data_IF_284230052019
#
_entry.id   IF_284230052019
#
_cell.length_a   1.000
_cell.length_b   1.000
_cell.length_c   1.000
_cell.angle_alpha   90.00
_cell.angle_beta   90.00
_cell.angle_gamma   90.00
#
_symmetry.space_group_name_H-M   'P 1'
#
loop_
_entity.id
_entity.type
_entity.pdbx_description
1 polymer ?
#
# COMPACT_ATOMS: atom_id res chain seq x y z
N UNK A 1 12.01 37.77 5.06
CA UNK A 1 12.28 37.55 3.85
C UNK A 1 11.47 36.73 2.90
N UNK A 2 10.14 36.61 2.59
CA UNK A 2 9.68 36.01 1.85
C UNK A 2 10.10 35.99 0.19
N UNK A 3 10.93 35.40 -0.52
CA UNK A 3 11.69 35.51 -1.49
C UNK A 3 10.07 35.48 -3.30
N UNK A 4 9.92 37.04 -3.24
CA UNK A 4 8.84 37.36 -4.21
C UNK A 4 9.53 37.14 -5.85
N UNK A 5 10.04 35.83 -6.11
CA UNK A 5 9.94 36.20 -8.02
C UNK A 5 8.44 36.43 -8.84
N UNK A 6 7.66 37.57 -8.58
CA UNK A 6 6.32 37.46 -9.11
C UNK A 6 6.40 38.20 -10.29
N UNK A 7 6.72 36.77 -10.96
CA UNK A 7 6.13 36.78 -12.30
C UNK A 7 4.21 36.56 -12.29
N UNK A 8 3.86 37.67 -12.49
CA UNK A 8 2.58 37.82 -13.20
C UNK A 8 2.32 36.36 -13.77
N UNK A 9 0.79 35.83 -13.58
CA UNK A 9 0.63 34.86 -14.49
C UNK A 9 -0.48 36.05 -15.53
N UNK A 10 0.43 35.47 -16.82
CA UNK A 10 -0.11 36.56 -17.97
C UNK A 10 -1.47 36.05 -18.21
N UNK A 11 -2.03 35.51 -17.94
CA UNK A 11 -3.22 34.40 -18.52
C UNK A 11 -4.10 34.87 -17.38
N UNK A 12 -4.15 35.32 -16.52
CA UNK A 12 -5.16 35.11 -15.28
C UNK A 12 -5.13 36.12 -14.25
N UNK A 13 -3.68 37.43 -14.45
CA UNK A 13 -3.96 38.88 -13.93
C UNK A 13 -3.66 38.05 -12.18
N UNK A 14 -3.83 37.22 -11.67
CA UNK A 14 -3.70 37.21 -9.94
C UNK A 14 -2.29 36.59 -9.49
N UNK A 15 -2.09 37.01 -8.52
CA UNK A 15 -0.46 36.68 -7.62
C UNK A 15 -0.64 35.18 -7.19
N UNK A 16 0.11 33.88 -7.39
CA UNK A 16 0.14 32.94 -6.09
C UNK A 16 -0.18 32.96 -4.97
N UNK A 17 -1.21 32.54 -4.44
CA UNK A 17 -2.09 32.69 -2.89
C UNK A 17 -1.07 32.02 -2.16
N UNK A 18 -0.08 31.12 -2.48
CA UNK A 18 0.81 30.50 -1.42
C UNK A 18 2.51 30.86 -1.31
N UNK A 19 2.18 31.99 -0.13
CA UNK A 19 3.98 32.45 0.17
C UNK A 19 4.41 31.41 1.34
N UNK A 20 4.72 30.39 1.00
CA UNK A 20 5.14 29.22 1.38
C UNK A 20 6.88 30.14 2.00
N UNK A 21 7.36 30.11 3.33
CA UNK A 21 8.62 30.82 3.83
C UNK A 21 9.65 30.15 3.23
N UNK A 22 10.61 30.59 3.36
CA UNK A 22 12.15 30.49 2.59
C UNK A 22 12.38 28.87 2.93
N UNK A 23 12.41 28.08 4.41
CA UNK A 23 12.82 27.10 4.37
C UNK A 23 12.04 26.44 3.77
N UNK A 24 10.74 25.90 3.72
CA UNK A 24 9.58 25.18 3.67
C UNK A 24 10.10 25.35 1.70
N UNK A 25 9.98 26.27 0.89
CA UNK A 25 10.53 25.81 -0.43
C UNK A 25 12.13 26.08 -1.08
N UNK A 26 13.10 25.86 0.01
CA UNK A 26 14.30 25.10 -0.08
C UNK A 26 13.90 23.76 0.23
N UNK A 27 13.32 23.35 1.16
CA UNK A 27 13.00 21.51 1.56
C UNK A 27 11.97 21.30 0.36
N UNK A 28 11.15 21.76 0.01
CA UNK A 28 10.31 21.45 -1.61
C UNK A 28 11.10 20.87 -2.51
N UNK A 29 12.23 22.29 -2.44
CA UNK A 29 12.84 21.93 -4.06
C UNK A 29 14.36 20.76 -3.53
N UNK A 30 14.56 20.73 -2.59
CA UNK A 30 15.35 19.33 -2.25
C UNK A 30 14.97 18.22 -2.28
N UNK A 31 13.37 18.09 -1.83
CA UNK A 31 12.75 16.59 -2.17
C UNK A 31 12.61 16.56 -3.41
N UNK A 32 12.12 17.76 -4.71
CA UNK A 32 12.11 17.60 -5.79
C UNK A 32 13.40 16.62 -6.65
N UNK A 33 14.32 17.51 -6.66
CA UNK A 33 15.68 17.18 -6.80
C UNK A 33 16.24 15.53 -6.13
N UNK A 34 15.93 14.93 -5.04
CA UNK A 34 15.91 13.61 -4.79
C UNK A 34 15.17 13.22 -5.33
N UNK A 35 13.86 13.67 -5.98
CA UNK A 35 13.27 12.74 -6.91
C UNK A 35 13.69 12.68 -7.98
N UNK A 36 13.92 13.34 -8.76
CA UNK A 36 14.29 13.53 -10.25
C UNK A 36 16.25 12.66 -10.16
N UNK A 37 16.57 12.85 -9.17
CA UNK A 37 18.25 11.93 -9.05
C UNK A 37 17.79 10.18 -9.00
N UNK A 38 16.48 9.97 -8.29
CA UNK A 38 16.19 8.62 -7.65
C UNK A 38 15.54 8.06 -9.48
N UNK A 39 14.57 9.07 -9.87
CA UNK A 39 14.02 8.67 -11.58
C UNK A 39 15.41 8.48 -12.25
N UNK A 40 16.39 9.34 -12.51
CA UNK A 40 17.70 9.17 -13.15
C UNK A 40 18.31 7.79 -12.56
N UNK A 41 18.29 7.14 -11.66
CA UNK A 41 19.05 6.09 -11.38
C UNK A 41 18.52 4.61 -11.80
N UNK A 42 17.11 5.00 -12.47
CA UNK A 42 16.35 3.82 -12.89
C UNK A 42 16.63 3.71 -14.01
N UNK A 43 17.09 5.02 -14.57
CA UNK A 43 17.16 4.82 -15.98
C UNK A 43 18.64 4.51 -16.54
N UNK A 44 19.79 4.52 -15.09
CA UNK A 44 21.16 4.30 -15.52
C UNK A 44 21.30 2.61 -15.42
N UNK A 45 20.59 2.54 -14.60
CA UNK A 45 20.91 0.80 -14.24
C UNK A 45 20.27 -0.38 -15.23
N UNK A 46 20.43 0.21 -16.57
CA UNK A 46 19.86 -1.00 -17.83
C UNK A 46 21.01 -1.09 -18.36
N UNK A 47 21.96 -0.40 -18.49
CA UNK A 47 22.91 -0.78 -19.55
C UNK A 47 24.42 -0.89 -19.02
N UNK A 48 24.87 -2.97 -18.83
CA UNK A 48 26.23 -2.91 -18.84
C UNK A 48 25.88 -4.82 -19.20
N UNK A 49 26.17 -4.81 -20.54
CA UNK A 49 26.62 -6.35 -21.11
C UNK A 49 28.21 -5.95 -21.48
N UNK A 50 29.16 -6.59 -20.72
CA UNK A 50 30.23 -6.90 -21.26
C UNK A 50 31.02 -7.90 -20.63
N UNK A 51 31.34 -9.03 -21.73
CA UNK A 51 31.37 -10.46 -20.51
C UNK A 51 33.32 -10.20 -20.74
N UNK A 52 33.92 -10.86 -19.82
CA UNK A 52 35.26 -11.01 -19.35
C UNK A 52 35.51 -11.98 -18.34
N UNK A 53 35.68 -13.09 -18.58
CA UNK A 53 36.26 -14.38 -17.43
C UNK A 53 35.84 -14.40 -16.12
N UNK A 54 34.82 -15.27 -15.73
CA UNK A 54 35.11 -16.15 -14.84
C UNK A 54 35.28 -16.05 -13.36
N UNK A 55 36.55 -15.08 -13.32
CA UNK A 55 37.33 -15.05 -11.48
C UNK A 55 36.93 -13.43 -11.31
N UNK A 56 36.93 -12.32 -12.20
CA UNK A 56 36.95 -10.80 -11.92
C UNK A 56 35.21 -10.54 -11.87
N UNK A 57 34.37 -11.24 -12.42
CA UNK A 57 33.26 -11.39 -12.75
C UNK A 57 32.90 -11.19 -11.47
N UNK A 58 32.87 -11.59 -10.20
CA UNK A 58 32.47 -12.45 -8.94
C UNK A 58 32.68 -11.25 -7.96
N UNK A 59 34.08 -10.49 -8.42
CA UNK A 59 34.28 -9.26 -7.38
C UNK A 59 33.20 -8.27 -7.23
N UNK A 60 33.35 -7.87 -8.85
CA UNK A 60 32.29 -6.63 -9.69
C UNK A 60 30.78 -7.27 -9.23
N UNK A 61 30.43 -7.90 -9.06
CA UNK A 61 28.61 -8.43 -8.67
C UNK A 61 28.75 -8.62 -7.02
N UNK A 62 29.48 -9.16 -6.60
CA UNK A 62 29.96 -8.84 -4.79
C UNK A 62 29.87 -7.75 -4.26
N UNK A 63 30.28 -7.02 -5.16
CA UNK A 63 30.52 -4.95 -5.08
C UNK A 63 29.29 -4.72 -5.23
N UNK A 64 28.41 -4.62 -6.28
CA UNK A 64 27.06 -4.14 -6.87
C UNK A 64 25.96 -4.75 -6.06
N UNK A 65 26.02 -5.90 -5.31
CA UNK A 65 25.57 -6.38 -4.26
C UNK A 65 25.15 -5.58 -3.03
N UNK A 66 26.66 -5.71 -2.52
CA UNK A 66 27.00 -4.81 -1.22
C UNK A 66 26.37 -3.52 -1.35
N UNK A 67 26.91 -2.48 -2.26
CA UNK A 67 26.06 -1.40 -2.59
C UNK A 67 24.61 -1.34 -2.22
N UNK A 68 23.99 -2.20 -3.24
CA UNK A 68 22.45 -3.01 -3.28
C UNK A 68 22.40 -2.76 -1.48
N UNK A 69 23.06 -3.83 -0.84
CA UNK A 69 22.58 -3.89 0.86
C UNK A 69 22.57 -2.46 1.37
N UNK A 70 23.73 -1.68 0.74
CA UNK A 70 24.02 -0.47 1.64
C UNK A 70 22.97 0.86 1.46
N UNK A 71 22.41 0.83 0.41
CA UNK A 71 21.48 1.51 0.01
C UNK A 71 19.96 1.32 0.30
N UNK A 72 20.01 -0.43 0.76
CA UNK A 72 18.48 -0.67 1.21
C UNK A 72 18.74 -0.32 2.56
N UNK A 73 19.78 -0.53 3.31
CA UNK A 73 20.05 -0.56 4.60
C UNK A 73 19.86 1.38 4.85
N UNK A 74 19.99 2.67 3.72
CA UNK A 74 20.46 3.58 4.24
C UNK A 74 18.40 4.08 3.76
N UNK A 75 17.62 3.27 3.09
CA UNK A 75 16.41 3.38 3.03
C UNK A 75 15.83 3.63 4.28
N UNK A 76 15.65 2.40 4.31
CA UNK A 76 15.65 1.39 6.29
C UNK A 76 15.70 2.74 7.02
N UNK A 77 16.56 3.28 7.19
CA UNK A 77 17.19 4.39 8.20
C UNK A 77 15.51 5.94 7.95
N UNK A 78 15.59 5.99 6.38
CA UNK A 78 15.17 7.11 6.31
C UNK A 78 13.21 7.21 6.59
N UNK A 79 13.01 5.47 6.04
CA UNK A 79 12.02 5.03 6.70
C UNK A 79 11.65 4.83 7.75
N UNK A 80 12.70 4.52 8.88
CA UNK A 80 12.48 4.75 10.28
C UNK A 80 12.54 5.46 11.14
N UNK A 81 13.06 6.72 10.34
CA UNK A 81 12.68 8.44 10.82
C UNK A 81 11.88 9.15 10.56
N UNK A 82 11.28 8.35 9.16
CA UNK A 82 9.28 9.16 8.81
C UNK A 82 8.92 7.74 9.88
N UNK A 83 8.92 6.97 10.53
CA UNK A 83 7.83 6.07 11.64
C UNK A 83 8.11 6.52 12.59
N UNK A 84 9.01 7.32 13.28
CA UNK A 84 9.36 7.68 14.62
C UNK A 84 8.72 9.10 14.59
N UNK A 85 8.95 9.93 13.41
CA UNK A 85 7.70 11.19 13.13
C UNK A 85 6.47 11.03 13.68
N UNK A 86 5.84 9.77 12.96
CA UNK A 86 4.75 9.66 13.14
C UNK A 86 4.46 9.29 14.43
N UNK A 87 4.79 8.18 15.20
CA UNK A 87 4.54 7.82 16.41
C UNK A 87 5.26 8.35 17.76
N UNK A 88 5.47 9.89 17.67
CA UNK A 88 5.76 11.07 18.38
C UNK A 88 5.01 12.40 17.64
N UNK A 89 4.61 11.75 17.15
CA UNK A 89 3.48 12.81 16.59
C UNK A 89 4.27 14.21 16.00
N UNK A 90 5.64 14.60 15.30
CA UNK A 90 6.13 15.74 15.18
C UNK A 90 5.41 16.39 14.28
N UNK A 91 5.42 17.60 14.33
CA UNK A 91 5.23 18.47 13.32
C UNK A 91 3.59 17.70 12.36
N UNK A 92 2.47 16.82 13.33
CA UNK A 92 1.52 16.11 12.63
C UNK A 92 0.34 17.55 12.23
N UNK A 93 0.34 17.66 10.96
CA UNK A 93 -0.41 18.86 10.41
C UNK A 93 -2.25 18.13 10.44
N UNK A 94 -2.43 16.73 10.04
CA UNK A 94 -3.63 16.16 10.23
C UNK A 94 -3.87 14.95 11.39
N UNK A 95 -5.32 15.20 11.29
CA UNK A 95 -6.22 14.30 12.29
C UNK A 95 -6.42 13.11 11.61
N UNK A 96 -6.44 11.80 11.70
CA UNK A 96 -7.48 10.95 10.90
C UNK A 96 -8.30 10.40 12.33
N UNK A 97 -9.73 10.87 11.65
CA UNK A 97 -10.70 10.49 12.64
C UNK A 97 -11.75 9.34 12.18
N UNK A 98 -11.67 7.79 12.82
CA UNK A 98 -12.29 6.65 12.59
C UNK A 98 -13.85 6.69 12.88
N UNK A 99 -14.88 6.13 12.63
CA UNK A 99 -15.94 6.10 12.68
C UNK A 99 -15.86 6.01 14.18
N UNK A 100 -15.15 5.47 14.92
CA UNK A 100 -15.39 4.84 16.44
C UNK A 100 -15.07 5.93 17.10
N UNK A 101 -14.14 7.40 16.64
CA UNK A 101 -14.31 8.29 17.09
C UNK A 101 -12.33 8.46 17.80
N UNK A 102 -12.07 7.08 17.83
CA UNK A 102 -10.40 6.80 17.37
C UNK A 102 -10.01 7.68 16.54
N UNK A 103 -8.54 8.28 16.38
CA UNK A 103 -7.82 9.53 15.60
C UNK A 103 -6.05 8.91 15.92
N UNK A 104 -5.57 9.20 14.78
CA UNK A 104 -4.30 9.03 14.48
C UNK A 104 -3.87 10.43 13.44
N UNK A 105 -2.68 10.98 14.43
CA UNK A 105 -2.29 12.36 14.02
C UNK A 105 -0.89 11.80 12.81
N UNK A 106 -1.42 12.39 11.51
CA UNK A 106 0.25 12.23 10.54
C UNK A 106 0.66 13.44 10.04
N UNK A 107 1.02 13.25 8.65
CA UNK A 107 1.74 14.58 7.58
C UNK A 107 0.56 14.05 6.61
N UNK A 108 0.38 15.36 6.07
CA UNK A 108 -0.66 15.26 4.54
C UNK A 108 -0.03 15.14 3.55
N UNK A 109 0.97 15.59 3.54
CA UNK A 109 2.20 15.35 2.50
C UNK A 109 2.86 13.59 2.50
N UNK A 110 3.09 12.72 3.37
CA UNK A 110 3.03 11.60 3.82
C UNK A 110 2.15 10.95 2.91
N UNK A 111 1.08 11.14 3.94
CA UNK A 111 0.13 10.54 3.40
C UNK A 111 -0.73 10.61 1.76
N UNK A 112 -0.58 12.16 1.23
CA UNK A 112 -0.94 12.14 -0.13
C UNK A 112 0.09 11.65 -1.04
N UNK A 113 1.48 11.56 -0.60
CA UNK A 113 1.98 10.40 -1.68
C UNK A 113 1.83 9.05 -1.71
N UNK A 114 1.89 8.28 -0.45
CA UNK A 114 1.64 7.11 -0.07
C UNK A 114 0.19 6.36 -0.45
N UNK A 115 -0.77 7.39 -0.56
CA UNK A 115 -2.06 7.14 -1.12
C UNK A 115 -2.38 8.11 -2.29
N UNK A 116 -2.78 7.82 -3.79
CA UNK A 116 -3.94 8.71 -4.25
C UNK A 116 -4.82 9.29 -3.74
N UNK A 117 -6.09 8.57 -3.12
CA UNK A 117 -7.13 8.74 -2.19
C UNK A 117 -7.15 9.22 -1.11
N UNK A 118 -6.10 9.19 -0.61
CA UNK A 118 -5.45 10.65 0.45
C UNK A 118 -5.39 11.85 -0.10
N UNK A 119 -4.64 11.70 -1.30
CA UNK A 119 -4.18 13.37 -2.19
C UNK A 119 -5.72 13.77 -2.48
N UNK A 120 -6.42 12.97 -3.09
CA UNK A 120 -7.66 12.80 -3.35
C UNK A 120 -8.78 13.99 -2.33
N UNK A 121 -8.91 13.33 -1.28
CA UNK A 121 -9.46 13.62 0.03
C UNK A 121 -8.72 15.24 0.68
N UNK A 122 -7.63 15.36 0.49
CA UNK A 122 -6.76 16.42 0.97
C UNK A 122 -7.25 17.60 0.31
N UNK A 123 -7.11 16.86 -1.49
CA UNK A 123 -7.53 18.23 -2.61
C UNK A 123 -8.85 18.66 -2.46
N UNK A 124 -9.80 17.88 -2.25
CA UNK A 124 -11.20 18.15 -2.25
C UNK A 124 -11.55 19.64 -1.58
N UNK A 125 -11.98 20.66 -2.26
CA UNK A 125 -12.27 21.98 -2.42
C UNK A 125 -13.53 21.77 -1.60
N UNK A 126 -14.74 21.02 -1.98
CA UNK A 126 -15.85 20.90 -0.66
C UNK A 126 -15.67 20.46 0.35
N UNK A 127 -14.69 19.69 0.55
CA UNK A 127 -14.64 19.55 2.35
C UNK A 127 -13.92 20.59 2.83
N UNK A 128 -14.59 21.66 3.87
CA UNK A 128 -14.06 22.63 4.36
C UNK A 128 -12.69 22.08 5.02
N UNK A 129 -11.46 23.11 4.15
CA UNK A 129 -10.18 22.96 4.59
C UNK A 129 -9.97 23.46 6.23
N UNK A 130 -10.89 23.88 6.37
CA UNK A 130 -10.34 24.84 8.01
C UNK A 130 -11.01 23.13 9.01
N UNK A 131 -9.91 22.94 9.10
CA UNK A 131 -9.78 21.82 10.25
C UNK A 131 -8.36 20.85 10.26
N UNK A 132 -7.56 20.43 11.93
CA UNK A 132 -6.82 19.22 11.46
C UNK A 132 -7.28 18.11 11.08
N UNK A 133 -9.09 18.21 11.76
CA UNK A 133 -9.69 16.70 11.48
C UNK A 133 -10.42 16.56 10.09
N UNK A 134 -10.21 15.29 9.89
CA UNK A 134 -10.79 14.83 8.61
C UNK A 134 -11.07 13.17 9.07
N UNK A 135 -12.49 12.62 8.16
CA UNK A 135 -13.43 11.44 8.69
C UNK A 135 -12.46 10.70 7.76
N UNK A 136 -12.09 9.30 8.23
CA UNK A 136 -12.16 7.86 7.18
C UNK A 136 -13.36 7.03 7.68
N UNK A 137 -14.10 7.49 6.37
CA UNK A 137 -15.09 6.04 6.74
C UNK A 137 -14.85 5.09 6.45
N UNK A 138 -15.48 3.94 7.15
CA UNK A 138 -15.25 2.35 6.96
C UNK A 138 -13.99 2.13 7.09
N UNK A 139 -13.32 2.43 8.35
CA UNK A 139 -12.14 2.18 8.69
C UNK A 139 -11.68 2.00 10.05
N UNK A 140 -11.92 0.89 10.21
CA UNK A 140 -11.46 0.55 12.01
C UNK A 140 -9.94 1.37 12.39
N UNK A 141 -9.79 1.27 13.50
CA UNK A 141 -8.30 1.89 13.93
C UNK A 141 -6.91 1.50 14.03
N UNK A 142 -7.49 -0.16 14.13
CA UNK A 142 -5.81 -0.88 13.50
C UNK A 142 -5.71 -0.97 11.90
N UNK A 143 -6.65 -0.77 11.23
CA UNK A 143 -6.51 -0.72 9.43
C UNK A 143 -6.50 0.50 8.97
N UNK A 144 -6.67 1.48 9.93
CA UNK A 144 -6.01 2.96 9.71
C UNK A 144 -4.51 2.85 10.27
N UNK A 145 -4.24 2.40 11.30
CA UNK A 145 -3.09 2.51 12.11
C UNK A 145 -2.17 1.57 10.71
N UNK A 146 -2.37 0.48 10.68
CA UNK A 146 -1.65 -0.78 10.09
C UNK A 146 -1.26 0.18 8.41
N UNK A 147 -2.11 0.44 7.37
CA UNK A 147 -2.25 1.38 6.61
C UNK A 147 -0.92 3.08 6.82
N UNK A 148 -1.47 3.44 7.98
CA UNK A 148 -0.43 4.66 7.80
C UNK A 148 0.75 4.32 8.23
N UNK A 149 1.20 3.17 8.92
CA UNK A 149 2.27 2.74 9.61
C UNK A 149 2.69 2.24 8.04
N UNK A 150 2.53 1.44 7.25
CA UNK A 150 2.94 0.75 6.16
C UNK A 150 3.24 1.97 4.74
N UNK A 151 2.46 3.41 4.95
CA UNK A 151 2.78 4.61 4.30
C UNK A 151 4.18 5.62 4.58
N UNK A 152 3.97 5.27 6.02
CA UNK A 152 5.59 5.88 6.58
C UNK A 152 6.66 4.73 6.40
N UNK A 153 6.60 3.51 6.47
CA UNK A 153 7.80 2.61 6.86
C UNK A 153 8.23 1.56 5.65
N UNK A 154 7.29 1.14 4.61
CA UNK A 154 6.79 0.72 3.73
C UNK A 154 6.66 -0.83 4.03
N UNK A 155 6.59 -0.77 5.16
CA UNK A 155 6.97 -2.36 6.01
C UNK A 155 6.05 -2.78 6.89
N UNK A 156 5.56 -4.18 6.92
CA UNK A 156 4.44 -4.31 8.14
C UNK A 156 5.41 -5.44 9.10
N UNK A 157 4.81 -5.15 10.13
CA UNK A 157 5.42 -6.08 11.66
C UNK A 157 4.67 -7.54 10.91
N UNK A 158 5.25 -8.49 11.89
CA UNK A 158 4.93 -9.96 11.65
C UNK A 158 3.69 -10.57 11.73
N UNK A 159 3.73 -9.59 13.49
CA UNK A 159 2.11 -10.06 13.86
C UNK A 159 1.15 -8.87 13.39
N UNK A 160 1.37 -8.03 12.67
CA UNK A 160 0.10 -6.99 11.78
C UNK A 160 0.02 -8.04 10.97
N UNK A 161 0.65 -8.58 9.76
CA UNK A 161 0.05 -8.97 8.82
C UNK A 161 -0.39 -10.81 9.03
N UNK A 162 -0.21 -11.23 10.48
CA UNK A 162 -0.78 -12.25 10.56
C UNK A 162 -2.02 -12.22 11.35
N UNK A 163 -2.37 -10.89 12.04
CA UNK A 163 -3.38 -10.55 12.64
C UNK A 163 -4.30 -9.62 11.64
N UNK A 164 -3.81 -9.23 10.65
CA UNK A 164 -4.65 -8.29 10.10
C UNK A 164 -3.95 -8.56 8.39
N UNK A 165 -4.13 -9.17 7.82
CA UNK A 165 -3.85 -9.19 6.09
C UNK A 165 -4.91 -9.23 5.41
N UNK A 166 -5.80 -9.77 5.76
CA UNK A 166 -7.57 -9.75 5.69
C UNK A 166 -7.69 -8.72 5.22
N UNK A 167 -7.86 -8.01 6.06
CA UNK A 167 -8.56 -6.88 6.24
C UNK A 167 -7.67 -5.54 5.76
N UNK A 168 -6.60 -5.32 5.87
CA UNK A 168 -5.56 -4.50 5.32
C UNK A 168 -5.25 -4.75 3.59
N UNK A 169 -5.21 -6.06 3.35
CA UNK A 169 -5.56 -6.02 1.62
C UNK A 169 -6.77 -5.01 1.00
N UNK A 170 -7.83 -5.26 1.64
CA UNK A 170 -9.34 -4.60 1.37
C UNK A 170 -8.88 -2.92 1.56
N UNK A 171 -8.66 -2.50 2.35
CA UNK A 171 -7.98 -0.77 2.96
C UNK A 171 -6.77 -0.76 1.65
N UNK A 172 -6.16 -1.51 1.57
CA UNK A 172 -4.93 -0.90 0.51
C UNK A 172 -5.34 -1.27 -0.97
N UNK A 173 -6.69 -2.01 -1.32
CA UNK A 173 -7.77 -1.89 -3.03
C UNK A 173 -8.21 -0.12 -2.28
N UNK A 174 -8.79 -0.28 -1.38
CA UNK A 174 -9.84 1.04 -1.05
C UNK A 174 -9.06 2.53 -1.21
N UNK A 175 -7.59 2.41 -0.76
CA UNK A 175 -6.80 3.41 -0.43
C UNK A 175 -5.90 3.60 -1.52
N UNK A 176 -5.93 2.77 -2.53
CA UNK A 176 -4.61 2.63 -3.82
C UNK A 176 -3.84 3.00 -3.49
N UNK A 177 -3.36 1.50 -2.82
CA UNK A 177 -1.82 1.24 -2.48
C UNK A 177 -1.67 -0.26 -2.70
N UNK A 178 -1.04 -0.14 -3.91
CA UNK A 178 -0.60 -1.75 -4.33
C UNK A 178 0.50 -2.14 -4.08
N UNK A 179 1.79 -1.57 -3.06
CA UNK A 179 2.69 -2.44 -2.75
C UNK A 179 2.06 -2.87 -1.17
N UNK A 180 1.23 -2.37 -0.39
CA UNK A 180 0.47 -3.42 0.80
C UNK A 180 -0.46 -4.34 0.12
N UNK A 181 -1.34 -4.02 -0.53
CA UNK A 181 -2.18 -4.72 -1.81
C UNK A 181 -1.55 -6.01 -1.30
N UNK A 182 -0.21 -5.99 -2.46
CA UNK A 182 0.75 -7.03 -2.74
C UNK A 182 1.62 -7.83 -1.45
N UNK A 183 2.12 -7.14 -0.42
CA UNK A 183 2.55 -7.60 0.73
C UNK A 183 1.37 -8.50 1.39
N UNK A 184 0.09 -8.28 1.78
CA UNK A 184 -1.11 -8.56 1.95
C UNK A 184 -1.34 -9.76 1.10
N UNK A 185 -1.72 -10.16 -0.46
CA UNK A 185 -1.68 -10.99 -1.42
C UNK A 185 -0.80 -12.22 -0.70
N UNK A 186 0.64 -11.72 -1.24
CA UNK A 186 1.46 -12.72 -0.61
C UNK A 186 1.57 -13.41 -0.01
N UNK A 187 1.18 -13.04 1.48
CA UNK A 187 1.26 -13.98 2.81
C UNK A 187 -0.18 -14.51 2.80
N UNK A 188 -1.16 -13.64 2.21
CA UNK A 188 -2.28 -14.78 1.88
C UNK A 188 -2.41 -16.03 1.17
N UNK A 189 -1.62 -16.04 0.22
CA UNK A 189 -1.35 -17.28 -0.56
C UNK A 189 -0.22 -18.04 0.38
N UNK A 190 0.70 -17.53 0.51
CA UNK A 190 1.41 -18.06 1.69
C UNK A 190 0.54 -19.51 3.29
N UNK A 191 -0.27 -18.38 3.10
CA UNK A 191 -0.64 -19.05 4.58
C UNK A 191 -2.21 -19.81 3.53
N UNK A 192 -2.53 -19.84 2.62
CA UNK A 192 -3.29 -20.24 2.08
C UNK A 192 -3.40 -21.90 2.29
N UNK A 193 -4.34 -22.60 3.22
CA UNK A 193 -4.96 -23.90 3.36
C UNK A 193 -6.54 -24.25 3.66
N UNK A 194 -6.36 -25.38 3.62
CA UNK A 194 -7.64 -25.88 3.91
C UNK A 194 -8.75 -25.21 4.80
N UNK A 195 -8.20 -25.12 5.87
CA UNK A 195 -9.09 -24.64 6.79
C UNK A 195 -9.79 -22.86 6.73
N UNK A 196 -8.67 -22.33 5.91
CA UNK A 196 -9.06 -20.74 5.25
C UNK A 196 -9.51 -20.56 3.78
N UNK A 197 -9.59 -21.39 3.19
CA UNK A 197 -9.67 -21.48 1.40
C UNK A 197 -11.23 -20.74 1.52
N UNK A 198 -12.15 -20.82 1.76
CA UNK A 198 -13.39 -20.54 1.48
C UNK A 198 -13.79 -19.19 2.14
N UNK A 199 -12.91 -18.96 3.35
CA UNK A 199 -12.73 -17.29 3.38
C UNK A 199 -11.63 -16.26 2.92
N UNK A 200 -11.12 -16.78 2.22
CA UNK A 200 -9.95 -15.98 1.27
C UNK A 200 -10.85 -16.34 -0.19
N UNK A 201 -11.58 -17.22 -0.49
CA UNK A 201 -12.66 -16.56 -1.65
C UNK A 201 -13.63 -16.09 -1.65
N UNK A 202 -14.09 -15.63 -0.17
CA UNK A 202 -15.30 -14.84 0.31
C UNK A 202 -14.33 -13.67 0.31
N UNK A 203 -12.77 -13.53 0.60
CA UNK A 203 -12.39 -12.53 0.61
C UNK A 203 -11.74 -10.86 -0.82
N UNK A 204 -11.61 -12.85 -1.33
CA UNK A 204 -11.07 -11.97 -3.17
C UNK A 204 -12.60 -11.37 -3.55
N UNK A 205 -13.52 -11.63 -3.93
CA UNK A 205 -14.85 -10.64 -4.30
C UNK A 205 -14.98 -9.42 -3.72
N UNK A 206 -14.27 -9.25 -2.57
CA UNK A 206 -14.01 -7.76 -1.79
C UNK A 206 -13.11 -6.88 -2.59
N UNK A 207 -12.12 -7.23 -3.22
CA UNK A 207 -11.25 -6.84 -4.40
C UNK A 207 -11.12 -6.47 -6.00
N UNK A 208 -10.89 -5.13 -6.34
CA UNK A 208 -11.00 -4.66 -7.55
C UNK A 208 -9.99 -5.73 -8.17
N UNK A 209 -9.23 -6.79 -8.29
CA UNK A 209 -8.71 -7.42 -9.14
C UNK A 209 -8.38 -8.64 -7.98
N UNK A 210 -9.47 -9.76 -8.02
CA UNK A 210 -9.43 -10.91 -7.51
C UNK A 210 -8.73 -11.67 -7.99
N UNK A 211 -8.37 -11.95 -9.04
CA UNK A 211 -8.15 -13.54 -10.02
C UNK A 211 -6.96 -14.13 -9.00
N UNK A 212 -6.04 -13.51 -8.84
CA UNK A 212 -4.87 -14.48 -8.18
C UNK A 212 -5.28 -15.31 -6.94
N UNK A 213 -6.01 -14.33 -5.82
CA UNK A 213 -6.25 -14.70 -4.24
C UNK A 213 -8.03 -15.55 -5.14
N UNK A 214 -8.28 -15.67 -6.16
CA UNK A 214 -10.03 -16.21 -6.30
C UNK A 214 -9.60 -17.64 -6.74
N UNK A 215 -8.56 -17.64 -7.76
CA UNK A 215 -8.08 -18.90 -8.12
C UNK A 215 -7.33 -19.37 -7.62
N UNK A 216 -6.67 -19.41 -6.55
CA UNK A 216 -6.31 -19.65 -5.53
C UNK A 216 -6.74 -20.47 -4.55
N UNK A 217 -7.73 -20.02 -4.04
CA UNK A 217 -8.27 -20.29 -2.89
C UNK A 217 -9.37 -21.72 -3.51
N UNK A 218 -9.92 -21.57 -5.22
CA UNK A 218 -10.96 -22.09 -5.99
C UNK A 218 -10.03 -23.62 -6.03
N UNK A 219 -8.68 -23.62 -6.25
CA UNK A 219 -7.86 -24.66 -6.50
C UNK A 219 -7.74 -25.24 -5.31
N UNK A 220 -7.47 -24.49 -4.14
CA UNK A 220 -7.28 -25.70 -2.96
C UNK A 220 -8.72 -26.05 -2.56
N UNK A 221 -9.79 -25.43 -2.34
CA UNK A 221 -11.21 -25.91 -2.75
C UNK A 221 -11.19 -27.58 -3.29
N UNK A 222 -11.52 -27.15 -4.82
CA UNK A 222 -11.63 -27.71 -5.82
C UNK A 222 -11.06 -29.77 -5.30
N UNK A 223 -9.52 -28.75 -4.72
CA UNK A 223 -8.39 -30.06 -4.49
C UNK A 223 -8.92 -31.11 -3.19
N UNK A 224 -9.60 -29.95 -2.31
CA UNK A 224 -10.14 -30.97 -0.91
C UNK A 224 -11.44 -30.98 -1.52
N UNK A 225 -12.50 -31.06 -2.09
CA UNK A 225 -13.37 -30.78 -2.35
C UNK A 225 -14.66 -31.91 -1.45
N UNK A 226 -14.12 -33.01 -1.22
CA UNK A 226 -15.39 -33.75 -0.24
C UNK A 226 -15.00 -33.01 1.39
N UNK A 227 -14.00 -32.63 1.67
CA UNK A 227 -13.87 -32.23 3.01
C UNK A 227 -14.37 -31.07 3.39
N UNK A 228 -14.06 -29.92 2.23
CA UNK A 228 -14.94 -28.90 2.53
C UNK A 228 -16.47 -28.72 1.98
N UNK A 229 -16.94 -29.17 1.00
CA UNK A 229 -18.63 -29.39 0.61
C UNK A 229 -19.47 -29.78 1.56
N UNK A 230 -18.56 -30.79 2.36
CA UNK A 230 -19.69 -31.46 3.71
C UNK A 230 -19.26 -30.45 5.18
N UNK A 231 -18.61 -29.70 5.16
CA UNK A 231 -18.22 -28.71 6.22
C UNK A 231 -19.38 -27.74 6.55
N UNK A 232 -19.57 -27.65 8.06
CA UNK A 232 -20.58 -26.68 8.62
C UNK A 232 -19.69 -25.20 8.33
N UNK A 233 -18.57 -25.21 7.78
CA UNK A 233 -18.24 -23.73 7.22
C UNK A 233 -18.36 -23.32 6.07
N UNK A 234 -18.20 -24.43 4.87
CA UNK A 234 -19.30 -24.39 3.47
C UNK A 234 -20.46 -24.10 3.69
N UNK A 235 -21.60 -25.02 4.35
CA UNK A 235 -22.51 -24.39 4.64
C UNK A 235 -23.09 -23.39 5.01
N UNK A 236 -22.49 -22.74 6.11
CA UNK A 236 -22.61 -21.26 6.01
C UNK A 236 -22.49 -20.62 4.79
N UNK A 237 -21.23 -20.40 4.97
CA UNK A 237 -20.77 -19.66 3.24
C UNK A 237 -21.79 -19.93 2.41
N UNK A 238 -22.32 -21.33 2.31
CA UNK A 238 -23.23 -21.45 0.52
C UNK A 238 -24.56 -20.66 1.44
N UNK A 239 -25.06 -20.51 2.61
CA UNK A 239 -25.94 -19.96 2.72
C UNK A 239 -26.04 -18.23 2.76
N UNK A 240 -24.80 -17.61 2.77
CA UNK A 240 -24.28 -16.15 3.21
C UNK A 240 -24.06 -15.61 1.42
N UNK A 241 -23.41 -16.62 0.60
CA UNK A 241 -22.91 -16.52 -0.30
C UNK A 241 -23.60 -17.11 -1.86
N UNK A 242 -24.95 -17.48 -1.93
CA UNK A 242 -25.04 -18.31 -3.30
C UNK A 242 -24.44 -18.20 -4.19
N UNK A 243 -24.42 -17.12 -5.34
CA UNK A 243 -23.88 -16.74 -6.12
C UNK A 243 -22.14 -17.44 -6.27
N UNK A 244 -21.47 -17.30 -5.66
CA UNK A 244 -20.06 -17.90 -5.01
C UNK A 244 -20.06 -19.35 -4.55
N UNK A 245 -21.00 -19.79 -3.78
CA UNK A 245 -21.02 -21.03 -4.29
C UNK A 245 -21.44 -21.94 -4.93
N UNK A 246 -22.33 -21.36 -5.87
CA UNK A 246 -22.63 -21.49 -7.47
C UNK A 246 -21.46 -22.32 -8.24
N UNK A 247 -21.12 -20.47 -8.26
CA UNK A 247 -19.09 -20.77 -8.76
C UNK A 247 -18.73 -22.07 -8.40
N UNK A 248 -18.25 -22.10 -7.27
CA UNK A 248 -17.04 -23.35 -6.69
C UNK A 248 -18.28 -24.40 -7.79
N UNK A 249 -19.50 -24.84 -7.64
CA UNK A 249 -20.20 -25.83 -7.53
C UNK A 249 -19.85 -25.98 -9.27
N UNK A 250 -20.04 -24.73 -10.08
CA UNK A 250 -19.50 -24.86 -11.73
C UNK A 250 -18.14 -25.49 -12.29
N UNK A 251 -17.43 -24.71 -10.86
CA UNK A 251 -15.76 -24.83 -11.34
C UNK A 251 -15.01 -26.53 -11.11
N UNK A 252 -16.06 -27.05 -10.27
CA UNK A 252 -16.19 -28.66 -10.09
C UNK A 252 -16.72 -29.28 -10.95
N UNK A 253 -17.79 -29.15 -11.79
CA UNK A 253 -18.29 -29.87 -12.68
C UNK A 253 -17.22 -29.53 -14.28
N UNK A 254 -16.95 -28.78 -14.55
CA UNK A 254 -15.91 -28.32 -15.10
C UNK A 254 -15.04 -28.76 -15.22
N UNK A 255 -14.04 -29.53 -13.98
CA UNK A 255 -13.31 -30.17 -13.27
C UNK A 255 -13.11 -31.25 -13.33
N UNK A 256 -14.56 -32.00 -13.64
CA UNK A 256 -14.40 -33.25 -13.64
C UNK A 256 -15.10 -33.78 -15.08
N UNK A 257 -15.28 -32.58 -15.81
CA UNK A 257 -15.38 -33.44 -17.17
C UNK A 257 -17.06 -33.61 -17.35
N UNK A 258 -17.74 -32.84 -16.48
CA UNK A 258 -19.67 -33.04 -16.65
C UNK A 258 -19.68 -31.92 -17.43
#
# INVERSE_FOLDING_TARGET
MAYTSKKWCSFCGRIPELSICKSCWWGGMDIIKLLEQLDAQEESNHDVNTETSGHRQNLSALASKARRLEDLAKRSTYSKKLLEALLKELYADIEQVTDEGLSLRAHKVVLSFGSGVFRSMLENKFIPRKGLRRRVPDLDHYELKGLVEFIYSGQLTPETLKGHSKSLIVVADKYDVPQLMNICEAYLLETLYTENAVGILELSVRLSSPAVLENAALDVILKNWKSIIFSNEYEEFALKNPPLALKVLRSYSIRKGF
#
